data_IF_132322400388
#
_entry.id   IF_132322400388
#
_cell.length_a   1.000
_cell.length_b   1.000
_cell.length_c   1.000
_cell.angle_alpha   90.00
_cell.angle_beta   90.00
_cell.angle_gamma   90.00
#
_symmetry.space_group_name_H-M   'P 1'
#
loop_
_entity.id
_entity.type
_entity.pdbx_description
1 polymer ?
#
# COMPACT_ATOMS: atom_id res chain seq x y z
N UNK A 1 -15.30 -8.26 22.33
CA UNK A 1 -15.57 -6.48 23.01
C UNK A 1 -16.61 -6.32 21.93
N UNK A 2 -17.42 -5.21 21.33
CA UNK A 2 -17.91 -4.58 20.57
C UNK A 2 -17.38 -3.92 19.06
N UNK A 3 -17.32 -3.99 18.21
CA UNK A 3 -16.13 -3.52 16.93
C UNK A 3 -17.20 -1.92 17.04
N UNK A 4 -15.98 -1.36 17.02
CA UNK A 4 -16.63 -0.02 16.88
C UNK A 4 -17.29 0.49 15.89
N UNK A 5 -18.56 0.96 15.67
CA UNK A 5 -18.92 1.41 14.20
C UNK A 5 -18.23 2.54 13.79
N UNK A 6 -17.61 2.82 12.84
CA UNK A 6 -17.33 3.59 12.40
C UNK A 6 -18.00 3.93 10.83
N UNK A 7 -18.60 5.61 11.05
CA UNK A 7 -19.65 5.54 9.97
C UNK A 7 -18.44 6.30 9.10
N UNK A 8 -19.13 6.13 7.86
CA UNK A 8 -19.02 6.26 6.19
C UNK A 8 -17.73 7.53 6.19
N UNK A 9 -18.33 8.34 6.23
CA UNK A 9 -17.67 9.84 6.71
C UNK A 9 -16.08 9.85 7.18
N UNK A 10 -15.85 9.40 8.56
CA UNK A 10 -14.47 8.89 9.17
C UNK A 10 -14.30 8.14 8.21
N UNK A 11 -14.61 7.08 7.64
CA UNK A 11 -14.20 6.24 6.66
C UNK A 11 -13.13 7.19 5.11
N UNK A 12 -14.04 8.16 5.18
CA UNK A 12 -13.53 8.88 3.90
C UNK A 12 -12.14 9.61 4.68
N UNK A 13 -12.51 10.28 5.92
CA UNK A 13 -11.39 10.94 5.94
C UNK A 13 -10.19 9.95 5.82
N UNK A 14 -9.97 8.76 6.64
CA UNK A 14 -8.78 7.62 7.02
C UNK A 14 -8.81 7.34 5.51
N UNK A 15 -9.29 7.38 4.94
CA UNK A 15 -9.20 6.96 3.07
C UNK A 15 -8.32 8.23 2.34
N UNK A 16 -8.50 8.96 2.77
CA UNK A 16 -7.48 10.53 1.99
C UNK A 16 -6.66 10.36 3.23
N UNK A 17 -6.56 10.58 4.22
CA UNK A 17 -5.32 10.37 5.18
C UNK A 17 -4.10 9.41 4.68
N UNK A 18 -4.71 7.94 4.73
CA UNK A 18 -3.98 7.15 3.88
C UNK A 18 -3.11 7.17 2.50
N UNK A 19 -4.24 7.94 1.43
CA UNK A 19 -3.54 8.22 0.42
C UNK A 19 -2.45 9.55 0.62
N UNK A 20 -2.63 10.19 1.36
CA UNK A 20 -1.84 11.29 1.86
C UNK A 20 -0.28 10.54 2.08
N UNK A 21 -0.28 9.90 3.10
CA UNK A 21 0.70 9.12 3.91
C UNK A 21 1.91 8.27 3.13
N UNK A 22 0.69 7.24 2.07
CA UNK A 22 1.10 6.48 0.79
C UNK A 22 2.15 7.05 0.06
N UNK A 23 1.34 8.19 -0.23
CA UNK A 23 2.57 9.30 -1.07
C UNK A 23 3.45 10.22 -0.79
N UNK A 24 3.05 10.64 0.50
CA UNK A 24 4.15 10.92 1.23
C UNK A 24 5.89 10.07 1.52
N UNK A 25 5.23 8.86 1.81
CA UNK A 25 6.13 7.58 2.17
C UNK A 25 6.91 7.15 0.77
N UNK A 26 5.56 6.50 -0.39
CA UNK A 26 6.66 6.17 -1.72
C UNK A 26 7.41 7.08 -2.49
N UNK A 27 6.79 8.84 -2.53
CA UNK A 27 7.28 9.24 -3.36
C UNK A 27 8.63 9.56 -3.42
N UNK A 28 9.05 10.03 -1.96
CA UNK A 28 10.25 10.64 -1.67
C UNK A 28 11.24 9.14 -1.96
N UNK A 29 10.68 8.06 -1.99
CA UNK A 29 11.89 6.60 -1.98
C UNK A 29 12.14 6.49 -3.42
N UNK A 30 10.93 6.96 -4.88
CA UNK A 30 11.14 6.79 -6.04
C UNK A 30 12.82 7.62 -6.19
N UNK A 31 13.85 7.28 -7.66
CA UNK A 31 14.49 7.94 -7.84
C UNK A 31 14.27 8.51 -9.23
N UNK A 32 13.34 8.20 -10.20
CA UNK A 32 13.42 8.42 -11.28
C UNK A 32 11.54 9.29 -11.68
N UNK A 33 11.76 10.30 -12.18
CA UNK A 33 10.08 11.10 -12.14
C UNK A 33 9.22 10.19 -12.81
N UNK A 34 9.65 8.92 -14.03
CA UNK A 34 9.04 7.95 -14.37
C UNK A 34 7.74 6.56 -13.10
N UNK A 35 9.34 6.73 -12.37
CA UNK A 35 8.62 6.05 -11.03
C UNK A 35 7.76 6.34 -10.20
N UNK A 36 7.69 7.64 -9.76
CA UNK A 36 7.42 8.60 -9.28
C UNK A 36 5.47 8.71 -10.21
N UNK A 37 5.45 8.88 -11.06
CA UNK A 37 4.67 8.90 -11.89
C UNK A 37 3.68 7.75 -11.81
N UNK A 38 3.96 6.32 -11.73
CA UNK A 38 3.42 5.19 -11.79
C UNK A 38 3.00 4.87 -10.16
N UNK A 39 3.69 5.58 -9.59
CA UNK A 39 3.12 5.28 -7.56
C UNK A 39 2.34 6.33 -7.66
N UNK A 40 2.17 7.66 -8.11
CA UNK A 40 1.17 8.05 -7.84
C UNK A 40 -0.27 7.95 -8.06
N UNK A 41 -0.64 7.31 -9.24
CA UNK A 41 -1.41 6.18 -9.86
C UNK A 41 -1.95 4.94 -9.08
N UNK A 42 -1.22 4.94 -8.58
CA UNK A 42 -1.47 3.28 -7.61
C UNK A 42 -3.10 3.85 -6.91
N UNK A 43 -3.11 4.92 -6.01
CA UNK A 43 -4.51 4.95 -5.50
C UNK A 43 -5.45 4.90 -6.54
N UNK A 44 -5.53 5.82 -7.49
CA UNK A 44 -6.27 6.19 -8.36
C UNK A 44 -7.10 4.93 -9.07
N UNK A 45 -5.83 4.11 -9.79
CA UNK A 45 -6.07 2.41 -9.46
C UNK A 45 -6.89 1.94 -8.90
N UNK A 46 -6.36 1.82 -7.62
CA UNK A 46 -7.05 1.25 -6.21
C UNK A 46 -8.63 1.44 -6.15
N UNK A 47 -8.72 2.65 -6.24
CA UNK A 47 -10.42 3.48 -6.22
C UNK A 47 -10.96 3.03 -7.58
N UNK A 48 -10.39 2.87 -8.88
CA UNK A 48 -11.57 2.33 -9.56
C UNK A 48 -11.38 0.99 -9.65
N UNK A 49 -10.18 0.11 -9.17
CA UNK A 49 -10.44 -1.09 -8.94
C UNK A 49 -11.49 -1.31 -7.76
N UNK A 50 -12.08 -1.17 -6.61
CA UNK A 50 -12.53 -1.28 -5.38
C UNK A 50 -14.03 -0.86 -6.10
N UNK A 51 -14.18 0.26 -6.33
CA UNK A 51 -15.47 0.83 -6.90
C UNK A 51 -16.04 -0.42 -7.97
N UNK A 52 -15.43 -0.83 -9.37
CA UNK A 52 -15.82 -1.41 -10.25
C UNK A 52 -16.11 -2.97 -9.62
N UNK A 53 -14.87 -4.05 -8.25
CA UNK A 53 -15.30 -5.14 -7.84
C UNK A 53 -16.33 -5.15 -6.71
N UNK A 54 -16.47 -3.74 -6.07
CA UNK A 54 -17.38 -3.12 -4.85
C UNK A 54 -18.83 -3.50 -6.05
N UNK A 55 -19.38 -2.68 -6.70
CA UNK A 55 -20.33 -2.40 -7.71
C UNK A 55 -20.99 -4.58 -8.37
N UNK A 56 -19.81 -4.93 -8.22
CA UNK A 56 -19.97 -6.21 -9.09
C UNK A 56 -20.63 -7.47 -7.64
N UNK A 57 -20.01 -6.71 -6.71
CA UNK A 57 -20.07 -7.54 -5.09
C UNK A 57 -21.52 -7.19 -4.35
N UNK A 58 -21.91 -6.07 -4.76
CA UNK A 58 -22.86 -5.69 -3.82
C UNK A 58 -22.59 -5.31 -2.72
N UNK A 59 -21.02 -4.51 -2.79
CA UNK A 59 -20.52 -4.02 -1.14
C UNK A 59 -20.70 -2.93 -0.92
N UNK A 60 -21.26 -2.02 0.16
CA UNK A 60 -21.47 -0.92 0.58
C UNK A 60 -20.32 -0.31 0.27
N UNK A 61 -20.11 1.44 0.57
CA UNK A 61 -18.64 2.47 0.11
C UNK A 61 -18.46 1.82 1.74
N UNK A 62 -18.78 1.98 2.79
CA UNK A 62 -18.35 1.70 4.40
C UNK A 62 -17.31 0.52 3.92
N UNK A 63 -17.90 -0.45 3.69
CA UNK A 63 -16.38 -1.74 3.38
C UNK A 63 -15.45 -1.12 2.25
N UNK A 64 -15.71 -0.65 0.95
CA UNK A 64 -14.94 -0.66 0.44
C UNK A 64 -13.70 0.73 0.76
N UNK A 65 -14.12 1.57 1.54
CA UNK A 65 -13.16 2.38 2.33
C UNK A 65 -12.73 1.66 2.87
N UNK A 66 -12.99 0.87 3.70
CA UNK A 66 -12.30 0.45 5.04
C UNK A 66 -10.80 -0.70 4.54
N UNK A 67 -11.35 -1.58 3.17
CA UNK A 67 -10.01 -2.40 2.65
C UNK A 67 -9.63 -1.74 1.82
N UNK A 68 -9.89 -0.61 1.03
CA UNK A 68 -8.71 0.58 0.44
C UNK A 68 -7.77 1.07 1.43
N UNK A 69 -8.26 1.74 2.77
CA UNK A 69 -7.85 2.06 3.97
C UNK A 69 -6.41 1.34 4.34
N UNK A 70 -7.01 0.12 4.42
CA UNK A 70 -6.40 -1.58 4.95
C UNK A 70 -5.05 -1.61 3.84
N UNK A 71 -5.57 -1.69 2.92
CA UNK A 71 -4.48 -1.98 1.99
C UNK A 71 -3.38 -1.05 1.26
N UNK A 72 -3.82 0.16 1.83
CA UNK A 72 -3.11 1.69 1.94
C UNK A 72 -2.06 1.62 3.00
N UNK A 73 -2.41 0.85 4.17
CA UNK A 73 -1.68 1.06 5.02
C UNK A 73 -0.76 -0.31 5.06
N UNK A 74 -0.86 -1.44 4.50
CA UNK A 74 0.06 -2.65 4.07
C UNK A 74 0.90 -2.06 3.16
N UNK A 75 0.48 -1.43 2.27
CA UNK A 75 1.67 -0.91 1.69
C UNK A 75 2.72 0.12 1.99
N UNK A 76 2.08 0.79 2.70
CA UNK A 76 2.89 1.88 3.55
C UNK A 76 3.90 1.39 4.57
N UNK A 77 3.30 0.29 5.22
CA UNK A 77 4.50 -0.29 6.86
C UNK A 77 5.31 -1.38 5.45
N UNK A 78 4.54 -1.84 4.75
CA UNK A 78 5.42 -2.39 3.56
C UNK A 78 7.06 -2.29 3.32
N UNK A 79 7.09 -0.70 3.20
CA UNK A 79 8.24 0.06 2.62
C UNK A 79 9.12 0.84 3.37
N UNK A 80 8.06 1.56 4.64
CA UNK A 80 8.78 2.80 5.40
C UNK A 80 10.03 2.63 5.63
N UNK A 81 10.85 3.26 5.86
CA UNK A 81 12.41 3.34 6.25
C UNK A 81 13.43 2.28 5.27
N UNK A 82 12.89 1.77 4.33
CA UNK A 82 13.73 0.96 3.14
C UNK A 82 14.17 1.62 1.93
N UNK A 83 13.95 3.03 2.14
CA UNK A 83 14.22 3.88 0.73
C UNK A 83 15.68 3.07 0.19
N UNK A 84 16.82 2.47 0.49
CA UNK A 84 18.53 2.01 -0.09
C UNK A 84 17.68 0.74 -0.90
N UNK A 85 16.82 -0.15 -0.24
CA UNK A 85 16.60 -1.69 -0.60
C UNK A 85 15.64 -0.84 -1.85
N UNK A 86 14.97 0.07 -2.05
CA UNK A 86 13.67 0.12 -2.84
C UNK A 86 14.39 1.17 -4.14
N UNK A 87 15.36 1.67 -3.86
CA UNK A 87 16.02 2.14 -4.68
C UNK A 87 17.37 1.25 -5.47
N UNK A 88 17.59 0.05 -4.92
CA UNK A 88 18.14 -0.95 -5.73
C UNK A 88 17.44 -1.80 -6.38
N UNK A 89 16.16 -1.89 -6.07
CA UNK A 89 14.95 -2.80 -6.95
C UNK A 89 14.26 -2.25 -7.86
N UNK A 90 13.93 -0.41 -7.83
CA UNK A 90 13.54 -0.05 -8.87
C UNK A 90 14.67 -0.26 -9.75
N UNK A 91 16.07 0.07 -9.43
CA UNK A 91 17.43 0.27 -10.29
C UNK A 91 17.00 -1.34 -11.36
N UNK A 92 16.73 -2.28 -10.30
CA UNK A 92 17.18 -3.44 -11.12
C UNK A 92 16.07 -3.60 -12.23
N UNK A 93 14.82 -3.04 -11.82
CA UNK A 93 13.43 -3.43 -12.45
C UNK A 93 13.89 -2.47 -13.80
N UNK A 94 14.73 -0.84 -14.07
CA UNK A 94 15.02 -0.09 -14.80
C UNK A 94 16.18 -1.13 -15.97
N UNK A 95 16.90 -1.62 -15.24
CA UNK A 95 17.98 -2.48 -15.61
C UNK A 95 18.75 -3.43 -15.33
N UNK A 96 17.66 -4.41 -15.50
CA UNK A 96 18.02 -6.14 -15.06
C UNK A 96 19.55 -6.34 -15.04
N UNK A 97 20.33 -6.44 -16.29
CA UNK A 97 21.30 -6.73 -16.92
C UNK A 97 22.63 -5.90 -15.96
N UNK A 98 22.20 -4.93 -15.73
CA UNK A 98 23.48 -3.91 -14.88
C UNK A 98 23.02 -3.74 -13.64
N UNK A 99 22.20 -4.23 -12.63
CA UNK A 99 22.00 -4.48 -11.41
C UNK A 99 22.59 -5.67 -10.75
N UNK A 100 24.17 -5.70 -10.11
CA UNK A 100 24.51 -7.30 -9.76
C UNK A 100 23.77 -7.61 -8.86
N UNK A 101 22.97 -8.93 -9.09
CA UNK A 101 22.40 -10.31 -8.16
C UNK A 101 22.47 -10.14 -6.59
N UNK A 102 23.75 -10.15 -6.59
CA UNK A 102 24.31 -10.21 -5.09
C UNK A 102 24.12 -9.18 -4.19
N UNK A 103 23.30 -7.94 -5.03
CA UNK A 103 23.11 -6.69 -4.45
C UNK A 103 21.61 -6.74 -4.45
N UNK A 104 21.08 -7.11 -5.13
CA UNK A 104 19.99 -6.89 -5.80
C UNK A 104 18.86 -7.82 -4.97
N UNK A 105 19.34 -9.10 -5.13
CA UNK A 105 18.52 -10.70 -4.21
C UNK A 105 18.52 -10.00 -2.59
N UNK A 106 19.01 -9.77 -1.55
CA UNK A 106 19.40 -9.52 -0.30
C UNK A 106 18.36 -8.42 0.03
N UNK A 107 17.92 -7.38 -0.74
CA UNK A 107 17.27 -6.02 -1.24
C UNK A 107 15.74 -6.67 -1.35
N UNK A 108 15.34 -7.39 -2.30
CA UNK A 108 14.15 -7.56 -2.65
C UNK A 108 13.56 -8.79 -1.28
N UNK A 109 14.46 -9.22 -0.95
CA UNK A 109 13.82 -10.30 0.19
C UNK A 109 13.38 -9.61 1.33
N UNK A 110 14.42 -8.69 1.50
CA UNK A 110 13.98 -7.95 2.87
C UNK A 110 12.84 -7.04 2.71
N UNK A 111 12.73 -6.00 1.35
CA UNK A 111 11.34 -5.81 1.02
C UNK A 111 10.30 -6.91 0.89
N UNK A 112 10.23 -7.79 0.35
CA UNK A 112 9.15 -8.51 0.70
C UNK A 112 8.56 -9.54 1.67
N UNK A 113 10.00 -9.34 2.72
CA UNK A 113 9.40 -9.94 4.11
C UNK A 113 8.82 -8.68 4.83
N UNK A 114 9.23 -7.73 4.57
CA UNK A 114 8.60 -6.26 5.36
C UNK A 114 7.11 -6.19 4.65
N UNK A 115 7.04 -6.05 3.47
CA UNK A 115 5.42 -6.13 2.69
C UNK A 115 4.80 -6.69 3.02
N UNK A 116 5.14 -8.17 3.19
CA UNK A 116 4.06 -9.67 4.14
C UNK A 116 4.05 -9.24 4.92
N UNK A 117 4.63 -9.18 6.49
CA UNK A 117 4.82 -8.38 7.35
C UNK A 117 3.55 -6.96 7.70
N UNK A 118 4.00 -6.10 6.62
CA UNK A 118 2.72 -5.21 6.84
C UNK A 118 1.62 -5.05 6.39
N UNK A 119 1.00 -5.71 5.94
CA UNK A 119 0.02 -6.86 5.26
C UNK A 119 -0.42 -7.11 6.79
N UNK A 120 0.37 -8.20 6.93
CA UNK A 120 -0.39 -9.48 7.99
C UNK A 120 -0.80 -8.34 9.26
N UNK A 121 0.17 -6.73 9.54
CA UNK A 121 -0.25 -6.21 10.65
C UNK A 121 -1.79 -5.62 9.92
N UNK A 122 -1.38 -4.97 8.39
CA UNK A 122 -3.14 -4.17 8.35
C UNK A 122 -3.80 -4.42 8.26
N UNK A 123 -3.83 -6.50 7.51
CA UNK A 123 -5.48 -7.04 8.17
C UNK A 123 -5.40 -7.55 9.72
N UNK A 124 -4.25 -7.58 10.17
CA UNK A 124 -5.03 -8.05 11.64
C UNK A 124 -5.83 -7.06 12.52
N UNK A 125 -5.19 -5.47 12.10
CA UNK A 125 -5.66 -4.30 12.66
C UNK A 125 -7.08 -4.18 11.85
N UNK A 126 -7.49 -4.29 10.76
CA UNK A 126 -8.95 -4.29 10.14
C UNK A 126 -9.66 -5.83 10.77
N UNK A 127 -8.78 -6.49 11.11
CA UNK A 127 -9.79 -7.59 11.64
C UNK A 127 -10.51 -7.57 12.78
N UNK A 128 -9.34 -6.64 13.47
CA UNK A 128 -9.67 -6.42 15.05
C UNK A 128 -10.55 -5.15 15.19
N UNK A 129 -11.04 -4.35 14.19
CA UNK A 129 -11.60 -3.18 14.32
C UNK A 129 -13.28 -3.53 13.36
N UNK A 130 -13.50 -4.34 12.89
CA UNK A 130 -14.26 -5.50 12.28
C UNK A 130 -15.52 -6.43 12.84
N UNK A 131 -14.32 -7.00 13.81
CA UNK A 131 -15.23 -8.26 14.64
C UNK A 131 -14.67 -8.55 16.03
N UNK A 132 -13.76 -7.93 16.32
CA UNK A 132 -13.33 -7.37 17.79
C UNK A 132 -14.69 -7.63 18.91
#
# INVERSE_FOLDING_TARGET
MHAPHIPVNVWWIIAVGTTVLFLAVWLPMMPTSRAKAQIAMIPLFGIVFLTVLGKLRGHDFTKLLSIYSTVSVGLILGVIGRRADMLIAVKQGEDPLGTPASKAGPANKRLTIQLSVGFVVAFALWAWLNWG
#
